data_IF_183986570729
#
_entry.id   IF_183986570729
#
_cell.length_a   1.000
_cell.length_b   1.000
_cell.length_c   1.000
_cell.angle_alpha   90.00
_cell.angle_beta   90.00
_cell.angle_gamma   90.00
#
_symmetry.space_group_name_H-M   'P 1'
#
loop_
_entity.id
_entity.type
_entity.pdbx_description
1 polymer ?
#
# COMPACT_ATOMS: atom_id res chain seq x y z
N UNK A 1 7.32 1.14 5.32
CA UNK A 1 8.30 1.68 3.71
C UNK A 1 8.21 0.28 3.04
N UNK A 2 8.41 -0.51 3.42
CA UNK A 2 8.67 -2.27 2.97
C UNK A 2 7.16 -2.09 2.24
N UNK A 3 6.00 -2.16 2.68
CA UNK A 3 4.59 -2.19 1.54
C UNK A 3 4.75 -2.10 0.27
N UNK A 4 5.18 -0.65 0.10
CA UNK A 4 5.17 0.40 -1.11
C UNK A 4 6.31 -0.55 -2.18
N UNK A 5 7.50 -1.03 -2.09
CA UNK A 5 8.06 -1.67 -2.77
C UNK A 5 7.90 -2.94 -3.74
N UNK A 6 6.93 -3.14 -3.27
CA UNK A 6 6.48 -4.56 -4.04
C UNK A 6 5.50 -3.83 -5.33
N UNK A 7 4.83 -2.77 -4.62
CA UNK A 7 3.56 -2.36 -5.69
C UNK A 7 4.68 -1.70 -6.69
N UNK A 8 5.84 -0.70 -6.28
CA UNK A 8 6.51 -0.13 -6.76
C UNK A 8 7.03 -0.84 -8.15
N UNK A 9 7.97 -2.17 -7.64
CA UNK A 9 9.14 -3.68 -8.15
C UNK A 9 7.55 -4.04 -9.39
N UNK A 10 6.00 -4.40 -9.00
CA UNK A 10 5.34 -4.76 -9.80
C UNK A 10 4.63 -3.81 -10.74
N UNK A 11 4.78 -2.52 -10.68
CA UNK A 11 4.28 -1.54 -11.43
C UNK A 11 5.55 -1.31 -12.58
N UNK A 12 6.77 -1.29 -12.19
CA UNK A 12 8.10 -1.19 -13.21
C UNK A 12 8.00 -2.24 -13.94
N UNK A 13 7.86 -3.52 -13.59
CA UNK A 13 7.74 -4.74 -13.94
C UNK A 13 6.77 -5.17 -15.18
N UNK A 14 5.38 -4.38 -14.68
CA UNK A 14 4.38 -4.27 -15.65
C UNK A 14 4.29 -3.43 -17.01
N UNK A 15 5.14 -2.31 -16.92
CA UNK A 15 5.73 -1.67 -17.79
C UNK A 15 6.78 -1.77 -18.58
N UNK A 16 7.91 -2.91 -18.06
CA UNK A 16 8.79 -3.00 -18.76
C UNK A 16 8.21 -4.30 -20.13
N UNK A 17 7.39 -5.37 -19.34
CA UNK A 17 6.36 -6.18 -20.31
C UNK A 17 6.13 -5.29 -21.08
N UNK A 18 4.92 -4.07 -20.88
CA UNK A 18 4.12 -3.58 -21.93
C UNK A 18 5.41 -3.25 -22.62
N UNK A 19 6.24 -2.81 -22.49
CA UNK A 19 7.12 -2.11 -23.62
C UNK A 19 7.47 -3.24 -24.39
N UNK A 20 8.11 -4.65 -24.18
CA UNK A 20 8.22 -5.41 -24.69
C UNK A 20 7.29 -5.88 -25.69
N UNK A 21 5.93 -6.17 -25.18
CA UNK A 21 4.88 -6.74 -26.30
C UNK A 21 4.85 -5.59 -27.03
N UNK A 22 5.06 -4.34 -26.73
CA UNK A 22 4.93 -3.29 -27.80
C UNK A 22 6.11 -3.18 -28.69
N UNK A 23 7.30 -3.28 -28.70
CA UNK A 23 8.30 -3.44 -29.75
C UNK A 23 8.10 -5.08 -30.34
N UNK A 24 8.16 -5.64 -29.53
CA UNK A 24 7.31 -7.34 -30.27
C UNK A 24 6.60 -6.90 -31.79
N UNK A 25 5.30 -6.10 -31.24
CA UNK A 25 4.42 -5.96 -32.60
C UNK A 25 5.06 -5.23 -33.38
N UNK A 26 6.12 -4.02 -33.46
CA UNK A 26 6.79 -3.08 -34.06
C UNK A 26 7.94 -4.00 -35.17
N UNK A 27 8.44 -4.96 -34.19
CA UNK A 27 9.39 -5.69 -34.78
C UNK A 27 8.54 -7.09 -35.82
N UNK A 28 7.54 -7.56 -35.13
CA UNK A 28 6.66 -8.19 -36.44
C UNK A 28 6.24 -7.59 -37.96
N UNK A 29 6.01 -6.29 -37.52
CA UNK A 29 5.73 -5.90 -38.39
C UNK A 29 6.22 -5.41 -39.71
N UNK A 30 7.97 -4.77 -38.91
CA UNK A 30 8.76 -4.35 -39.91
C UNK A 30 9.43 -5.79 -40.54
N UNK A 31 9.65 -6.75 -40.25
CA UNK A 31 10.21 -7.91 -40.37
C UNK A 31 9.01 -8.48 -41.94
N UNK A 32 7.62 -7.81 -41.88
CA UNK A 32 6.84 -8.38 -42.98
C UNK A 32 6.61 -9.99 -42.31
N UNK A 33 6.55 -10.22 -40.97
CA UNK A 33 5.74 -11.48 -40.51
C UNK A 33 4.89 -11.96 -40.27
N UNK A 34 4.32 -12.84 -40.16
CA UNK A 34 2.58 -12.77 -40.04
C UNK A 34 2.44 -12.80 -38.36
N UNK A 35 1.60 -12.06 -37.55
CA UNK A 35 1.92 -12.30 -35.91
C UNK A 35 0.52 -13.40 -35.69
N UNK A 36 1.64 -14.59 -35.13
CA UNK A 36 0.84 -15.63 -35.08
C UNK A 36 0.59 -14.56 -33.13
N UNK A 37 1.36 -15.23 -32.38
CA UNK A 37 1.10 -15.04 -31.01
C UNK A 37 2.18 -14.21 -30.46
N UNK A 38 1.86 -13.68 -29.00
CA UNK A 38 3.03 -13.35 -28.23
C UNK A 38 4.05 -14.18 -27.66
N UNK A 39 4.98 -13.54 -27.32
CA UNK A 39 6.13 -14.71 -27.11
C UNK A 39 5.80 -14.84 -25.68
N UNK A 40 5.96 -16.27 -25.21
CA UNK A 40 5.45 -16.71 -23.59
C UNK A 40 5.90 -16.27 -22.86
N UNK A 41 7.36 -16.30 -22.74
CA UNK A 41 7.85 -15.24 -21.36
C UNK A 41 7.38 -13.73 -21.25
N UNK A 42 6.86 -12.84 -22.31
CA UNK A 42 5.88 -11.64 -22.27
C UNK A 42 4.77 -12.18 -21.73
N UNK A 43 4.28 -13.03 -21.94
CA UNK A 43 2.96 -13.30 -21.37
C UNK A 43 3.20 -13.77 -19.93
N UNK A 44 3.95 -14.46 -18.90
CA UNK A 44 4.55 -15.08 -18.13
C UNK A 44 4.76 -14.11 -16.98
N UNK A 45 6.29 -12.63 -17.72
CA UNK A 45 6.13 -11.93 -17.05
C UNK A 45 5.24 -10.72 -16.69
N UNK A 46 4.15 -10.79 -17.57
CA UNK A 46 2.70 -9.85 -17.21
C UNK A 46 2.14 -10.22 -16.39
N UNK A 47 1.81 -11.68 -16.18
CA UNK A 47 1.20 -12.44 -15.09
C UNK A 47 2.15 -12.38 -14.06
N UNK A 48 3.00 -12.49 -13.79
CA UNK A 48 3.55 -12.03 -12.41
C UNK A 48 3.53 -10.96 -11.94
N UNK A 49 3.61 -9.66 -12.57
CA UNK A 49 3.74 -8.23 -12.47
C UNK A 49 2.39 -8.33 -12.16
N UNK A 50 1.30 -8.40 -13.03
CA UNK A 50 0.22 -8.65 -12.04
C UNK A 50 -0.36 -9.04 -11.00
N UNK A 51 0.06 -10.12 -10.54
CA UNK A 51 -0.40 -10.48 -9.19
C UNK A 51 0.59 -9.79 -8.43
N UNK A 52 2.06 -9.52 -8.66
CA UNK A 52 2.77 -9.11 -7.49
C UNK A 52 2.23 -7.25 -7.41
N UNK A 53 1.34 -6.69 -8.45
CA UNK A 53 1.25 -5.69 -8.29
C UNK A 53 -0.17 -5.82 -7.06
N UNK A 54 -1.20 -6.54 -7.18
CA UNK A 54 -2.38 -7.06 -6.65
C UNK A 54 -2.18 -7.48 -5.18
N UNK A 55 -1.12 -8.31 -4.69
CA UNK A 55 -0.53 -8.42 -3.31
C UNK A 55 0.23 -6.60 -3.00
N UNK A 56 0.95 -6.22 -3.80
CA UNK A 56 1.30 -4.66 -3.19
C UNK A 56 -0.18 -3.66 -2.92
N UNK A 57 -0.99 -3.95 -3.76
CA UNK A 57 -2.45 -3.05 -3.50
C UNK A 57 -2.61 -3.12 -1.93
N UNK A 58 -3.39 -4.97 -1.97
CA UNK A 58 -3.45 -5.13 -0.34
C UNK A 58 -2.81 -4.72 0.48
N UNK A 59 -1.52 -4.95 0.74
CA UNK A 59 -0.55 -4.48 1.85
C UNK A 59 -0.55 -3.32 1.83
N UNK A 60 -0.87 -2.24 0.87
CA UNK A 60 -0.95 -0.69 0.99
C UNK A 60 -2.21 -0.16 1.95
N UNK A 61 -3.36 -0.72 1.94
CA UNK A 61 -4.55 -0.82 2.36
C UNK A 61 -4.63 -0.79 3.44
N UNK A 62 -3.07 -1.16 4.80
CA UNK A 62 -3.31 -1.69 5.81
C UNK A 62 -4.08 -2.59 6.08
N UNK A 63 -4.27 -2.74 7.71
CA UNK A 63 -4.90 -3.40 8.81
C UNK A 63 -6.47 -2.78 8.60
N UNK A 64 -7.48 -3.61 8.57
CA UNK A 64 -8.89 -3.54 8.83
C UNK A 64 -8.71 -3.49 10.65
N UNK A 65 -9.60 -2.48 11.22
CA UNK A 65 -9.66 -2.20 12.47
C UNK A 65 -11.30 -2.82 13.01
N UNK A 66 -10.96 -3.57 14.27
CA UNK A 66 -12.56 -4.08 14.84
C UNK A 66 -13.72 -3.24 14.67
N UNK A 67 -15.22 -3.53 14.41
CA UNK A 67 -15.90 -3.01 14.68
C UNK A 67 -16.26 -2.73 15.86
N UNK A 68 -16.11 -3.66 16.73
CA UNK A 68 -16.49 -2.94 18.09
C UNK A 68 -15.68 -2.59 18.50
N UNK A 69 -16.08 -1.07 19.37
CA UNK A 69 -15.49 -0.19 19.71
C UNK A 69 -15.08 -0.41 21.28
N UNK A 70 -15.81 -1.44 22.24
CA UNK A 70 -15.12 -1.87 23.48
C UNK A 70 -13.81 -2.08 23.30
N UNK A 71 -13.20 -2.91 22.22
CA UNK A 71 -11.72 -3.27 21.84
C UNK A 71 -10.61 -2.16 22.15
N UNK A 72 -11.33 -1.07 21.65
CA UNK A 72 -10.29 -0.24 21.57
C UNK A 72 -10.70 0.79 23.33
N UNK A 73 -11.88 0.29 23.89
CA UNK A 73 -12.19 1.08 25.23
C UNK A 73 -11.22 0.48 25.95
N UNK A 74 -10.79 -1.14 26.40
CA UNK A 74 -10.75 -1.55 26.97
C UNK A 74 -8.97 -1.18 27.26
N UNK A 75 -8.34 -0.80 26.26
CA UNK A 75 -7.09 -0.18 26.52
C UNK A 75 -6.89 0.89 26.96
N UNK A 76 -7.60 1.85 26.98
CA UNK A 76 -8.40 3.79 28.27
C UNK A 76 -8.07 3.33 29.39
N UNK A 77 -7.48 4.22 30.18
CA UNK A 77 -7.78 4.53 31.74
C UNK A 77 -9.14 5.55 31.87
N UNK A 78 -9.07 5.16 33.33
CA UNK A 78 -10.16 6.14 33.56
C UNK A 78 -9.56 7.47 33.85
N UNK A 79 -8.03 7.67 34.07
CA UNK A 79 -7.02 8.68 33.68
C UNK A 79 -6.99 9.37 32.51
N UNK A 80 -7.43 8.64 31.39
CA UNK A 80 -7.31 9.48 30.12
C UNK A 80 -8.96 9.80 30.26
N UNK A 81 -9.99 9.41 30.63
CA UNK A 81 -11.01 9.61 29.95
C UNK A 81 -11.76 10.92 31.34
N UNK A 82 -11.03 10.61 32.11
CA UNK A 82 -11.75 11.69 33.33
C UNK A 82 -10.76 13.11 33.03
N UNK A 83 -9.89 13.24 32.27
CA UNK A 83 -9.34 14.74 31.41
C UNK A 83 -10.02 15.14 30.49
N UNK A 84 -11.06 16.35 31.13
CA UNK A 84 -11.73 16.84 30.61
C UNK A 84 -10.66 18.33 30.20
N UNK A 85 -10.48 18.88 29.04
CA UNK A 85 -9.71 19.58 28.39
C UNK A 85 -10.34 21.03 28.07
N UNK A 86 -11.79 21.42 27.88
CA UNK A 86 -12.27 22.21 28.36
C UNK A 86 -12.82 22.69 29.55
N UNK A 87 -12.38 21.68 31.07
CA UNK A 87 -12.92 22.49 32.15
C UNK A 87 -11.85 22.36 32.95
N UNK A 88 -10.18 22.13 31.99
CA UNK A 88 -8.65 22.59 33.07
C UNK A 88 -8.87 24.01 33.79
N UNK A 89 -8.41 23.72 34.72
CA UNK A 89 -7.77 24.76 35.39
C UNK A 89 -6.95 25.05 35.99
N UNK A 90 -6.10 26.24 35.84
CA UNK A 90 -4.51 26.20 35.73
C UNK A 90 -4.13 26.67 37.40
N UNK A 91 -4.93 26.35 38.24
CA UNK A 91 -4.49 26.64 39.90
C UNK A 91 -4.53 25.53 40.41
N UNK A 92 -3.51 24.56 40.02
CA UNK A 92 -3.08 23.85 41.02
C UNK A 92 -1.78 23.68 41.94
N UNK A 93 -1.54 22.53 42.66
CA UNK A 93 -0.51 22.16 42.94
C UNK A 93 1.41 22.43 42.41
N UNK A 94 0.51 22.00 41.19
CA UNK A 94 1.56 22.03 40.43
C UNK A 94 2.31 22.81 40.16
N UNK A 95 2.10 24.17 39.85
CA UNK A 95 2.33 25.55 39.53
C UNK A 95 3.22 26.24 41.01
N UNK A 96 3.49 25.55 42.28
CA UNK A 96 4.87 25.58 42.89
C UNK A 96 5.34 24.73 42.89
N UNK A 97 5.40 23.61 42.21
CA UNK A 97 6.45 22.61 42.10
C UNK A 97 7.44 22.51 40.99
N UNK A 98 6.96 23.19 40.21
CA UNK A 98 7.48 23.00 38.64
C UNK A 98 7.26 24.41 37.87
N UNK A 99 7.83 25.51 38.92
CA UNK A 99 8.52 26.85 38.68
C UNK A 99 9.67 27.17 38.31
#
# INVERSE_FOLDING_TARGET
MGQKILLIIGLFALAHAGYSAAQHRVYVRLTEQQFEHLPTDIIVQTLIAFFACCIGTVQLFGKFKPILITAEWQNKTWDTIGNRPSFMTFNHRGKKLFH
#
